data_IF_084828562491
#
_entry.id   IF_084828562491
#
_cell.length_a   1.000
_cell.length_b   1.000
_cell.length_c   1.000
_cell.angle_alpha   90.00
_cell.angle_beta   90.00
_cell.angle_gamma   90.00
#
_symmetry.space_group_name_H-M   'P 1'
#
loop_
_entity.id
_entity.type
_entity.pdbx_description
1 polymer ?
#
# COMPACT_ATOMS: atom_id res chain seq x y z
N UNK A 1 9.03 9.17 -18.66
CA UNK A 1 7.38 9.18 -18.06
C UNK A 1 7.05 8.42 -17.55
N UNK A 2 7.78 6.70 -17.73
CA UNK A 2 7.18 5.79 -16.57
C UNK A 2 7.39 5.89 -15.31
N UNK A 3 8.43 6.29 -15.07
CA UNK A 3 9.31 6.10 -13.93
C UNK A 3 8.54 7.62 -12.46
N UNK A 4 7.88 8.56 -13.44
CA UNK A 4 6.96 9.43 -12.22
C UNK A 4 5.37 8.50 -12.60
N UNK A 5 5.14 7.98 -13.38
CA UNK A 5 3.83 7.29 -12.84
C UNK A 5 4.12 6.08 -11.97
N UNK A 6 4.98 5.72 -11.91
CA UNK A 6 5.38 4.36 -11.10
C UNK A 6 5.35 5.08 -9.59
N UNK A 7 6.06 5.68 -9.66
CA UNK A 7 6.18 6.84 -7.70
C UNK A 7 4.71 7.54 -7.24
N UNK A 8 4.02 8.08 -8.66
CA UNK A 8 2.55 8.54 -8.44
C UNK A 8 1.88 7.02 -8.01
N UNK A 9 2.04 5.98 -8.06
CA UNK A 9 1.26 4.55 -7.88
C UNK A 9 1.66 4.20 -6.88
N UNK A 10 2.91 4.39 -6.64
CA UNK A 10 3.30 3.93 -4.70
C UNK A 10 3.26 4.53 -3.89
N UNK A 11 3.04 5.95 -4.19
CA UNK A 11 2.86 7.48 -3.27
C UNK A 11 0.89 6.68 -2.84
N UNK A 12 0.26 6.96 -4.30
CA UNK A 12 -0.93 6.65 -4.10
C UNK A 12 -1.91 5.76 -4.58
N UNK A 13 -1.59 4.51 -4.24
CA UNK A 13 -2.60 3.06 -4.75
C UNK A 13 -4.01 3.34 -5.19
N UNK A 14 -4.47 2.46 -6.31
CA UNK A 14 -5.40 2.55 -6.76
C UNK A 14 -5.86 1.49 -5.90
N UNK A 15 -7.28 2.13 -5.10
CA UNK A 15 -8.18 1.02 -4.46
C UNK A 15 -9.43 0.58 -5.48
N UNK A 16 -9.50 1.29 -6.22
CA UNK A 16 -10.93 1.37 -7.68
C UNK A 16 -11.11 -0.30 -8.00
N UNK A 17 -9.80 -0.02 -9.09
CA UNK A 17 -9.54 -1.04 -9.53
C UNK A 17 -7.85 -1.77 -9.14
N UNK A 18 -7.74 -2.35 -7.96
CA UNK A 18 -6.46 -2.66 -7.79
C UNK A 18 -6.12 -3.71 -8.69
N UNK A 19 -4.75 -3.76 -8.41
CA UNK A 19 -4.11 -5.18 -9.44
C UNK A 19 -3.64 -6.21 -8.35
N UNK A 20 -3.87 -5.96 -6.83
CA UNK A 20 -3.98 -7.14 -5.83
C UNK A 20 -5.51 -6.65 -4.97
N UNK A 21 -6.28 -7.39 -4.14
CA UNK A 21 -7.99 -6.70 -4.59
C UNK A 21 -7.35 -7.39 -2.54
N UNK A 22 -6.70 -7.98 -2.07
CA UNK A 22 -6.08 -8.43 -0.72
C UNK A 22 -5.51 -7.09 -0.45
N UNK A 23 -4.24 -6.85 -0.63
CA UNK A 23 -3.25 -5.86 -0.40
C UNK A 23 -4.56 -4.08 -0.23
N UNK A 24 -5.43 -4.06 -1.80
CA UNK A 24 -6.46 -3.35 -1.66
C UNK A 24 -6.90 -3.21 -0.25
N UNK A 25 -7.67 -4.10 0.35
CA UNK A 25 -8.25 -4.20 1.55
C UNK A 25 -7.73 -3.91 2.64
N UNK A 26 -6.39 -4.65 2.95
CA UNK A 26 -5.31 -4.11 4.02
C UNK A 26 -4.67 -2.65 3.91
N UNK A 27 -4.69 -1.82 2.72
CA UNK A 27 -4.16 -0.37 2.62
C UNK A 27 -5.83 0.38 3.14
N UNK A 28 -6.39 -0.27 2.85
CA UNK A 28 -7.79 0.46 3.33
C UNK A 28 -8.37 0.33 4.42
N UNK A 29 -7.99 -0.39 5.24
CA UNK A 29 -8.73 -0.92 6.52
C UNK A 29 -7.20 -0.25 7.45
N UNK A 30 -5.97 0.04 6.98
CA UNK A 30 -4.83 0.82 7.61
C UNK A 30 -5.39 2.30 7.51
N UNK A 31 -5.45 2.66 6.44
CA UNK A 31 -5.76 4.09 6.23
C UNK A 31 -7.48 4.85 6.68
N UNK A 32 -8.27 4.38 6.93
CA UNK A 32 -9.59 4.51 7.55
C UNK A 32 -9.72 4.15 8.79
N UNK A 33 -8.89 2.88 9.66
CA UNK A 33 -8.18 3.41 10.98
C UNK A 33 -7.39 4.51 11.62
N UNK A 34 -6.98 5.03 10.43
CA UNK A 34 -5.90 5.97 10.35
C UNK A 34 -4.84 5.46 11.73
N UNK A 35 -4.06 4.30 11.13
CA UNK A 35 -2.68 3.72 11.51
C UNK A 35 -3.11 2.62 13.04
N UNK A 36 -4.32 2.57 13.19
CA UNK A 36 -3.84 2.23 14.49
C UNK A 36 -4.02 0.50 14.18
N UNK A 37 -4.98 0.11 12.62
CA UNK A 37 -4.72 -1.51 12.30
C UNK A 37 -3.43 -0.91 11.58
N UNK A 38 -2.70 -2.56 12.09
CA UNK A 38 -0.98 -2.29 11.94
C UNK A 38 -0.52 -3.38 10.60
N UNK A 39 -1.43 -4.40 10.24
CA UNK A 39 -1.45 -5.38 9.74
C UNK A 39 -0.10 -4.83 8.36
N UNK A 40 -0.79 -3.81 7.18
CA UNK A 40 -0.53 -3.68 6.59
C UNK A 40 0.98 -2.74 6.73
N UNK A 41 1.18 -1.91 7.59
CA UNK A 41 2.35 -1.67 8.27
C UNK A 41 3.32 -2.39 7.91
N UNK A 42 3.17 -3.74 9.21
CA UNK A 42 3.87 -4.44 9.10
C UNK A 42 5.08 -5.31 8.24
N UNK A 43 3.98 -5.92 7.28
CA UNK A 43 4.31 -6.45 5.58
C UNK A 43 4.98 -5.42 5.24
N UNK A 44 4.60 -3.95 5.01
CA UNK A 44 5.87 -3.52 4.40
C UNK A 44 6.97 -3.16 4.95
N UNK A 45 6.69 -3.02 6.54
CA UNK A 45 8.48 -2.76 7.10
C UNK A 45 9.14 -4.08 7.06
N UNK A 46 8.38 -5.65 6.92
CA UNK A 46 9.00 -6.57 6.62
C UNK A 46 9.45 -6.58 5.16
N UNK A 47 9.19 -6.20 4.37
CA UNK A 47 9.95 -6.02 2.81
C UNK A 47 11.01 -5.06 2.81
N UNK A 48 10.79 -4.12 3.52
CA UNK A 48 11.74 -2.95 3.19
C UNK A 48 13.28 -3.92 4.30
N UNK A 49 12.30 -4.30 5.43
CA UNK A 49 13.90 -4.77 6.21
C UNK A 49 15.15 -5.99 5.02
N UNK A 50 14.61 -6.39 4.25
CA UNK A 50 15.46 -7.43 3.26
C UNK A 50 15.98 -6.34 2.36
N UNK A 51 16.11 -5.13 2.23
CA UNK A 51 16.87 -3.75 1.35
C UNK A 51 17.63 -2.89 2.44
#
# INVERSE_FOLDING_TARGET
TILLSVISLLNEPNTFSPANVDASVMFRKWRDSKGKDKEYAEIISKVNSVV
#
